data_IF_196551446739
#
_entry.id   IF_196551446739
#
_cell.length_a   1.000
_cell.length_b   1.000
_cell.length_c   1.000
_cell.angle_alpha   90.00
_cell.angle_beta   90.00
_cell.angle_gamma   90.00
#
_symmetry.space_group_name_H-M   'P 1'
#
loop_
_entity.id
_entity.type
_entity.pdbx_description
1 polymer ?
#
# COMPACT_ATOMS: atom_id res chain seq x y z
N UNK A 1 -16.16 -22.93 -21.11
CA UNK A 1 -15.99 -23.97 -19.52
C UNK A 1 -15.31 -23.00 -18.31
N UNK A 2 -14.63 -22.05 -18.25
CA UNK A 2 -14.05 -21.63 -17.60
C UNK A 2 -14.31 -20.94 -16.08
N UNK A 3 -15.80 -19.50 -16.29
CA UNK A 3 -15.81 -18.75 -15.47
C UNK A 3 -17.19 -18.89 -14.60
N UNK A 4 -17.74 -20.35 -14.76
CA UNK A 4 -18.64 -20.54 -13.64
C UNK A 4 -17.73 -21.00 -12.32
N UNK A 5 -17.00 -21.39 -12.28
CA UNK A 5 -16.40 -21.54 -10.91
C UNK A 5 -15.61 -20.43 -9.82
N UNK A 6 -15.33 -19.39 -11.09
CA UNK A 6 -15.22 -18.14 -10.29
C UNK A 6 -15.51 -17.34 -9.33
N UNK A 7 -17.10 -17.40 -10.01
CA UNK A 7 -18.01 -16.70 -9.43
C UNK A 7 -18.57 -16.95 -8.17
N UNK A 8 -18.49 -18.40 -7.91
CA UNK A 8 -19.13 -20.11 -6.54
C UNK A 8 -18.07 -19.37 -5.42
N UNK A 9 -16.69 -19.07 -6.00
CA UNK A 9 -15.92 -18.83 -5.15
C UNK A 9 -15.86 -17.05 -4.41
N UNK A 10 -16.35 -16.12 -5.20
CA UNK A 10 -16.43 -14.99 -4.70
C UNK A 10 -17.90 -14.79 -3.80
N UNK A 11 -18.95 -15.53 -4.50
CA UNK A 11 -20.20 -15.72 -3.33
C UNK A 11 -19.60 -16.19 -2.21
N UNK A 12 -18.76 -16.99 -2.17
CA UNK A 12 -18.47 -17.83 -0.46
C UNK A 12 -17.74 -16.85 -0.06
N UNK A 13 -16.61 -15.98 -0.64
CA UNK A 13 -16.16 -15.05 0.20
C UNK A 13 -17.16 -13.77 0.84
N UNK A 14 -17.84 -13.19 0.04
CA UNK A 14 -18.81 -12.08 0.17
C UNK A 14 -19.96 -12.68 1.40
N UNK A 15 -20.29 -13.90 1.01
CA UNK A 15 -21.03 -14.45 2.19
C UNK A 15 -20.13 -14.98 3.48
N UNK A 16 -18.77 -14.82 3.53
CA UNK A 16 -17.80 -15.28 4.78
C UNK A 16 -17.41 -13.62 5.75
N UNK A 17 -17.62 -12.66 4.68
CA UNK A 17 -17.67 -11.46 5.04
C UNK A 17 -19.01 -10.84 5.67
N UNK A 18 -20.13 -10.86 4.99
CA UNK A 18 -21.32 -10.59 5.37
C UNK A 18 -21.42 -11.11 6.99
N UNK A 19 -21.62 -12.21 6.89
CA UNK A 19 -21.04 -13.47 8.36
C UNK A 19 -20.09 -12.78 9.50
N UNK A 20 -18.88 -12.52 8.82
CA UNK A 20 -17.96 -11.58 10.22
C UNK A 20 -18.49 -10.44 10.49
N UNK A 21 -18.77 -9.48 9.11
CA UNK A 21 -19.05 -8.17 9.80
C UNK A 21 -20.40 -7.51 9.72
N UNK A 22 -21.63 -8.31 9.95
CA UNK A 22 -23.34 -7.90 9.47
C UNK A 22 -23.01 -7.00 8.65
N UNK A 23 -22.36 -6.69 7.44
CA UNK A 23 -22.27 -5.60 6.27
C UNK A 23 -23.45 -6.35 5.37
N UNK A 24 -23.95 -5.75 4.54
CA UNK A 24 -25.06 -5.62 3.36
C UNK A 24 -24.29 -6.48 2.19
N UNK A 25 -24.83 -7.05 1.66
CA UNK A 25 -23.92 -7.65 0.41
C UNK A 25 -23.52 -6.98 -0.90
N UNK A 26 -24.21 -5.99 -0.77
CA UNK A 26 -23.24 -4.63 -1.75
C UNK A 26 -22.25 -4.42 -1.05
N UNK A 27 -22.01 -3.95 -0.16
CA UNK A 27 -20.93 -3.38 0.65
C UNK A 27 -20.20 -4.34 1.04
N UNK A 28 -20.28 -5.76 1.20
CA UNK A 28 -19.45 -6.57 1.35
C UNK A 28 -18.73 -7.13 -0.05
N UNK A 29 -19.24 -7.14 -0.87
CA UNK A 29 -19.31 -7.36 -2.21
C UNK A 29 -18.32 -5.95 -3.13
N UNK A 30 -18.74 -5.09 -2.54
CA UNK A 30 -17.79 -3.74 -3.00
C UNK A 30 -16.19 -3.74 -2.99
N UNK A 31 -16.26 -3.81 -1.01
CA UNK A 31 -15.42 -4.50 -0.45
C UNK A 31 -14.45 -5.49 -0.64
N UNK A 32 -14.56 -7.03 -1.45
CA UNK A 32 -14.07 -8.01 -1.86
C UNK A 32 -13.38 -7.60 -2.66
N UNK A 33 -14.28 -6.96 -3.52
CA UNK A 33 -13.78 -6.83 -5.12
C UNK A 33 -12.64 -5.42 -4.87
N UNK A 34 -12.62 -4.30 -4.19
CA UNK A 34 -11.66 -3.51 -3.54
C UNK A 34 -10.29 -4.15 -3.14
N UNK A 35 -10.45 -5.33 -2.24
CA UNK A 35 -9.52 -5.80 -2.00
C UNK A 35 -8.41 -6.56 -2.90
N UNK A 36 -9.76 -6.56 -4.10
CA UNK A 36 -8.63 -7.60 -5.12
C UNK A 36 -8.24 -6.56 -6.13
N UNK A 37 -8.63 -5.37 -6.42
CA UNK A 37 -8.03 -4.58 -6.87
C UNK A 37 -6.86 -3.52 -5.95
N UNK A 38 -7.07 -4.12 -4.76
CA UNK A 38 -5.69 -3.30 -4.49
C UNK A 38 -4.50 -4.18 -5.07
N UNK A 39 -3.89 -3.36 -5.81
CA UNK A 39 -2.58 -3.90 -6.48
C UNK A 39 -1.45 -3.97 -5.58
N UNK A 40 -0.69 -5.49 -6.58
CA UNK A 40 0.17 -6.08 -5.26
C UNK A 40 0.96 -4.78 -5.10
N UNK A 41 1.02 -3.94 -4.25
CA UNK A 41 1.73 -3.07 -3.59
C UNK A 41 3.48 -3.94 -3.16
N UNK A 42 4.25 -3.74 -3.60
CA UNK A 42 5.87 -3.93 -3.87
C UNK A 42 6.22 -3.18 -3.06
N UNK A 43 7.12 -3.64 -1.66
CA UNK A 43 7.63 -2.43 -1.03
C UNK A 43 9.33 -2.95 -1.71
N UNK A 44 10.00 -1.77 -1.64
CA UNK A 44 11.13 -1.96 -1.92
C UNK A 44 12.43 -1.14 -0.60
N UNK A 45 13.14 -1.51 -0.34
CA UNK A 45 14.21 -0.35 1.02
C UNK A 45 14.75 -0.01 -0.50
N UNK A 46 14.99 1.48 0.15
CA UNK A 46 15.55 2.71 -1.02
C UNK A 46 16.63 3.27 0.03
N UNK A 47 17.54 3.71 -0.26
CA UNK A 47 18.33 5.05 -0.12
C UNK A 47 17.94 6.61 -0.94
N UNK A 48 17.35 7.30 0.25
CA UNK A 48 16.41 8.74 -0.20
C UNK A 48 17.03 9.68 0.58
N UNK A 49 17.88 9.82 -0.40
CA UNK A 49 18.65 11.44 0.23
C UNK A 49 19.88 11.18 0.91
N UNK A 50 20.09 10.08 1.01
CA UNK A 50 20.95 9.58 2.22
C UNK A 50 20.79 8.75 3.18
N UNK A 51 19.59 8.77 3.53
CA UNK A 51 18.33 8.29 4.37
C UNK A 51 17.51 7.08 4.36
N UNK A 52 17.74 6.21 5.40
CA UNK A 52 16.68 4.83 4.71
C UNK A 52 14.94 5.30 4.70
N UNK A 53 14.34 4.35 3.75
CA UNK A 53 13.33 4.85 3.15
C UNK A 53 12.74 3.72 2.33
N UNK A 54 11.84 3.65 2.24
CA UNK A 54 10.75 2.25 1.49
C UNK A 54 10.05 2.83 0.73
N UNK A 55 10.44 2.25 -0.76
CA UNK A 55 9.45 2.95 -1.94
C UNK A 55 8.13 2.01 -2.31
N UNK A 56 6.66 2.32 -1.85
CA UNK A 56 5.54 1.50 -2.42
C UNK A 56 5.58 1.47 -3.85
N UNK A 57 5.81 0.69 -4.61
CA UNK A 57 4.91 0.92 -6.30
C UNK A 57 3.84 -0.17 -6.37
N UNK A 58 2.92 0.51 -6.51
CA UNK A 58 1.06 -0.27 -7.03
C UNK A 58 1.40 0.62 -8.49
N UNK A 59 0.13 -0.71 -9.19
CA UNK A 59 -0.49 -0.14 -10.26
C UNK A 59 -2.07 0.01 -9.58
N UNK A 60 -2.03 1.42 -10.89
CA UNK A 60 -3.64 2.52 -10.43
C UNK A 60 -4.08 2.77 -12.09
N UNK A 61 -5.08 2.23 -12.10
CA UNK A 61 -5.69 2.43 -13.69
C UNK A 61 -4.50 1.78 -15.06
N UNK A 62 -4.00 1.16 -14.54
CA UNK A 62 -3.26 0.95 -15.81
C UNK A 62 -1.75 1.34 -16.23
N UNK A 63 -1.15 2.33 -15.11
CA UNK A 63 -0.09 3.18 -14.71
C UNK A 63 0.83 2.57 -13.46
N UNK A 64 1.92 2.32 -13.35
CA UNK A 64 2.84 2.31 -12.22
C UNK A 64 2.50 3.47 -11.44
N UNK A 65 2.66 3.87 -10.19
CA UNK A 65 2.66 4.74 -9.12
C UNK A 65 3.41 4.41 -8.28
N UNK A 66 4.37 5.60 -7.64
CA UNK A 66 5.25 4.94 -6.54
C UNK A 66 5.45 6.39 -5.40
N UNK A 67 5.34 5.83 -4.39
CA UNK A 67 5.27 6.40 -2.99
C UNK A 67 6.34 6.19 -2.01
N UNK A 68 7.20 7.31 -1.68
CA UNK A 68 8.04 6.96 -0.86
C UNK A 68 7.50 7.13 0.74
N UNK A 69 7.62 6.12 1.26
CA UNK A 69 6.94 6.02 2.79
C UNK A 69 8.04 5.90 4.23
N UNK A 70 7.46 6.66 5.07
CA UNK A 70 8.42 6.99 6.35
C UNK A 70 7.52 5.93 7.23
N UNK A 71 8.73 4.93 7.49
CA UNK A 71 7.61 4.09 8.71
C UNK A 71 7.49 4.86 10.05
N UNK A 72 6.65 3.96 10.39
CA UNK A 72 5.69 5.01 11.59
C UNK A 72 5.96 5.14 12.70
N UNK A 73 7.61 4.57 12.99
CA UNK A 73 8.79 4.60 13.73
C UNK A 73 9.20 5.57 13.51
N UNK A 74 9.44 6.58 12.93
CA UNK A 74 10.64 7.24 12.70
C UNK A 74 9.57 8.59 11.64
N UNK A 75 8.69 9.06 12.64
CA UNK A 75 7.90 10.14 12.21
C UNK A 75 8.39 11.51 11.55
N UNK A 76 9.62 11.19 11.07
CA UNK A 76 10.57 12.67 10.60
C UNK A 76 9.66 13.00 9.04
N UNK A 77 9.49 14.33 8.62
CA UNK A 77 9.44 14.77 7.69
C UNK A 77 10.57 14.31 6.42
N UNK A 78 9.72 13.76 5.65
CA UNK A 78 10.56 13.03 4.48
C UNK A 78 10.91 14.08 3.52
N UNK A 79 11.67 14.10 3.53
CA UNK A 79 12.51 15.78 2.71
C UNK A 79 12.13 15.84 1.29
N UNK A 80 11.45 16.76 0.86
CA UNK A 80 10.82 17.45 -0.46
C UNK A 80 11.77 17.38 -1.31
N UNK A 81 13.24 18.44 -0.92
CA UNK A 81 14.29 18.32 -1.77
C UNK A 81 15.71 17.76 -1.14
N UNK A 82 16.46 17.54 -1.78
CA UNK A 82 17.82 17.21 -1.71
C UNK A 82 18.44 18.48 -0.63
N UNK A 83 18.47 19.42 -0.60
CA UNK A 83 18.28 20.22 0.19
C UNK A 83 18.27 20.11 1.77
N UNK A 84 16.53 20.38 1.32
CA UNK A 84 16.05 20.03 2.71
C UNK A 84 16.62 18.51 3.69
N UNK A 85 16.68 17.77 3.04
CA UNK A 85 17.28 16.30 3.07
C UNK A 85 18.64 16.25 4.33
N UNK A 86 19.60 17.43 3.52
CA UNK A 86 20.91 17.36 3.84
C UNK A 86 20.74 18.47 5.18
N UNK A 87 20.32 19.49 5.31
CA UNK A 87 19.37 19.86 6.69
C UNK A 87 19.16 18.85 7.75
N UNK A 88 18.48 17.99 7.61
CA UNK A 88 17.91 17.03 8.47
C UNK A 88 19.05 15.71 8.53
N UNK A 89 20.19 15.80 7.83
CA UNK A 89 21.48 15.47 8.32
C UNK A 89 21.79 16.00 9.47
N UNK A 90 22.15 16.08 10.75
CA UNK A 90 22.67 16.59 11.73
C UNK A 90 24.42 16.46 11.63
N UNK A 91 25.08 17.37 11.17
CA UNK A 91 26.24 17.16 10.99
C UNK A 91 26.65 16.48 12.57
N UNK A 92 26.98 16.48 13.44
CA UNK A 92 27.32 15.65 15.03
C UNK A 92 26.67 14.14 14.88
N UNK A 93 26.30 13.53 13.81
CA UNK A 93 25.82 11.96 14.25
C UNK A 93 26.80 11.01 13.54
N UNK A 94 28.35 11.32 14.19
CA UNK A 94 29.15 10.84 14.32
C UNK A 94 29.94 10.76 15.48
N UNK A 95 29.53 10.00 16.34
CA UNK A 95 30.12 8.76 16.83
C UNK A 95 29.59 8.17 17.84
#
# INVERSE_FOLDING_TARGET
MGNRRHHKKLRAEVRARMARTGESYQQALARVLEGRTAGAVDLLRIEYFGAPATLATFEVAGRLACVVVSSRHAPRPFPESPIYALRSLDPHAVH
#
